data_IF_569966561846
#
_entry.id   IF_569966561846
#
_cell.length_a   1.000
_cell.length_b   1.000
_cell.length_c   1.000
_cell.angle_alpha   90.00
_cell.angle_beta   90.00
_cell.angle_gamma   90.00
#
_symmetry.space_group_name_H-M   'P 1'
#
loop_
_entity.id
_entity.type
_entity.pdbx_description
1 polymer ?
#
# COMPACT_ATOMS: atom_id res chain seq x y z
N UNK A 1 37.53 -42.96 -11.32
CA UNK A 1 38.77 -43.97 -10.47
C UNK A 1 37.23 -44.69 -9.49
N UNK A 2 37.15 -46.19 -9.41
CA UNK A 2 36.57 -46.60 -8.91
C UNK A 2 37.23 -47.21 -7.47
N UNK A 3 36.49 -47.10 -6.29
CA UNK A 3 36.97 -48.00 -5.23
C UNK A 3 35.52 -48.44 -4.89
N UNK A 4 36.50 -49.72 -4.59
CA UNK A 4 35.60 -50.93 -3.98
C UNK A 4 36.23 -50.80 -2.24
N UNK A 5 34.98 -50.36 -1.41
CA UNK A 5 35.05 -51.21 -0.27
C UNK A 5 34.55 -52.82 0.49
N UNK A 6 35.21 -53.21 0.88
CA UNK A 6 34.86 -54.37 1.34
C UNK A 6 34.65 -54.77 2.68
N UNK A 7 33.25 -54.95 3.13
CA UNK A 7 32.99 -55.42 4.81
C UNK A 7 33.65 -56.13 5.12
N UNK A 8 34.37 -55.44 6.85
CA UNK A 8 35.35 -56.25 7.83
C UNK A 8 33.97 -56.25 8.81
N UNK A 9 33.88 -57.63 9.97
CA UNK A 9 32.46 -57.74 10.74
C UNK A 9 33.03 -57.63 11.63
N UNK A 10 31.98 -56.97 12.54
CA UNK A 10 32.05 -56.59 13.79
C UNK A 10 32.97 -57.54 14.84
N UNK A 11 33.54 -56.63 15.87
CA UNK A 11 34.16 -57.34 17.06
C UNK A 11 33.74 -56.02 18.38
N UNK A 12 32.63 -56.73 19.00
CA UNK A 12 32.56 -55.63 20.08
C UNK A 12 33.38 -54.69 21.16
N UNK A 13 33.22 -53.27 21.32
CA UNK A 13 33.59 -53.20 22.76
C UNK A 13 32.49 -52.45 23.19
N UNK A 14 31.60 -52.20 24.32
CA UNK A 14 31.20 -51.25 24.93
C UNK A 14 31.63 -50.33 25.01
N UNK A 15 31.06 -49.33 24.40
CA UNK A 15 31.65 -48.05 25.04
C UNK A 15 30.41 -46.87 25.54
N UNK A 16 30.63 -46.47 26.48
CA UNK A 16 30.05 -45.37 27.63
C UNK A 16 29.11 -44.57 26.39
N UNK A 17 27.90 -44.30 26.29
CA UNK A 17 27.59 -43.42 25.44
C UNK A 17 27.24 -41.98 26.79
N UNK A 18 28.46 -41.45 26.44
CA UNK A 18 28.28 -40.07 27.35
C UNK A 18 27.18 -38.51 26.36
N UNK A 19 26.24 -38.86 26.46
CA UNK A 19 25.08 -37.63 26.30
C UNK A 19 25.80 -36.67 26.22
N UNK A 20 26.99 -35.82 25.77
CA UNK A 20 27.01 -34.66 25.72
C UNK A 20 25.56 -33.84 25.22
N UNK A 21 24.66 -33.57 25.44
CA UNK A 21 23.82 -32.61 25.06
C UNK A 21 24.50 -31.01 24.77
N UNK A 22 25.10 -30.94 23.13
CA UNK A 22 25.42 -30.37 22.52
C UNK A 22 24.18 -29.40 22.70
N UNK A 23 24.35 -27.99 23.73
CA UNK A 23 23.32 -27.02 24.15
C UNK A 23 23.86 -26.07 21.99
N UNK A 24 23.62 -26.13 21.09
CA UNK A 24 23.37 -25.39 20.32
C UNK A 24 22.88 -24.12 20.86
N UNK A 25 24.28 -23.28 20.72
CA UNK A 25 23.66 -21.53 21.08
C UNK A 25 22.23 -21.12 20.35
N UNK A 26 21.27 -21.14 21.05
CA UNK A 26 20.54 -20.48 20.72
C UNK A 26 21.03 -19.10 20.20
N UNK A 27 21.19 -18.08 19.00
CA UNK A 27 21.45 -17.37 18.32
C UNK A 27 20.44 -16.38 19.19
N UNK A 28 20.46 -15.54 19.91
CA UNK A 28 20.35 -14.60 20.29
C UNK A 28 19.44 -13.78 19.18
N UNK A 29 18.32 -13.62 18.49
CA UNK A 29 17.74 -13.03 17.47
C UNK A 29 17.75 -11.75 18.43
N UNK A 30 18.91 -11.10 18.43
CA UNK A 30 18.52 -9.66 18.45
C UNK A 30 17.52 -8.71 18.11
N UNK A 31 16.24 -8.37 18.59
CA UNK A 31 15.57 -7.08 18.04
C UNK A 31 16.45 -6.44 17.09
N UNK A 32 16.96 -6.45 15.75
CA UNK A 32 17.61 -5.57 15.04
C UNK A 32 16.35 -4.30 15.21
N UNK A 33 16.69 -3.39 15.39
CA UNK A 33 16.02 -1.98 15.78
C UNK A 33 16.01 -1.62 13.99
N UNK A 34 14.76 -1.76 13.29
CA UNK A 34 14.86 -1.39 12.10
C UNK A 34 15.20 0.56 11.37
N UNK A 35 15.91 1.10 10.30
CA UNK A 35 16.12 1.97 9.89
C UNK A 35 15.20 2.84 10.02
N UNK A 36 14.11 1.78 8.83
CA UNK A 36 13.28 2.97 8.27
C UNK A 36 12.10 2.40 9.20
N UNK A 37 11.10 3.04 9.72
CA UNK A 37 9.23 2.34 9.50
C UNK A 37 8.52 3.51 8.84
N UNK A 38 7.99 3.07 8.41
CA UNK A 38 6.91 3.86 7.26
C UNK A 38 5.32 3.26 8.23
N UNK A 39 4.69 3.98 8.57
CA UNK A 39 2.89 3.58 9.39
C UNK A 39 2.22 5.19 8.39
N UNK A 40 1.46 3.88 7.61
CA UNK A 40 0.32 4.68 7.62
C UNK A 40 -1.26 4.53 8.99
N UNK A 41 -1.37 6.12 9.26
CA UNK A 41 -1.88 6.56 10.71
C UNK A 41 -3.42 5.70 9.99
N UNK A 42 -4.24 5.26 11.42
CA UNK A 42 -5.47 4.66 11.34
C UNK A 42 -6.31 5.98 11.43
N UNK A 43 -7.38 6.19 10.89
CA UNK A 43 -7.99 7.76 10.85
C UNK A 43 -9.51 7.17 10.69
N UNK A 44 -10.43 7.78 11.45
CA UNK A 44 -11.71 7.80 11.66
C UNK A 44 -12.37 8.66 10.89
N UNK A 45 -13.58 8.32 10.15
CA UNK A 45 -14.57 9.75 9.56
C UNK A 45 -16.14 9.28 9.23
N UNK A 46 -16.33 10.68 9.01
CA UNK A 46 -17.75 10.01 8.74
C UNK A 46 -18.08 10.14 7.55
N UNK A 47 -19.70 9.01 6.85
CA UNK A 47 -20.11 8.92 5.86
C UNK A 47 -20.21 10.03 4.79
N UNK A 48 -19.64 10.38 3.51
CA UNK A 48 -19.86 11.48 2.74
C UNK A 48 -18.80 12.23 2.85
N UNK A 49 -17.87 12.06 4.26
CA UNK A 49 -16.81 12.82 4.23
C UNK A 49 -16.01 13.47 2.98
N UNK A 50 -15.68 14.33 2.45
CA UNK A 50 -14.79 14.79 1.29
C UNK A 50 -13.46 15.34 2.16
N UNK A 51 -12.35 15.39 1.23
CA UNK A 51 -10.70 15.63 1.63
C UNK A 51 -10.50 14.75 3.05
N UNK A 52 -10.96 13.83 3.04
CA UNK A 52 -10.30 13.55 4.80
C UNK A 52 -9.05 12.96 4.60
N UNK A 53 -7.95 13.55 5.09
CA UNK A 53 -6.71 13.49 5.91
C UNK A 53 -5.86 12.40 6.23
N UNK A 54 -5.58 11.21 5.43
CA UNK A 54 -4.53 10.34 5.73
C UNK A 54 -3.07 10.71 6.07
N UNK A 55 -2.78 10.25 7.21
CA UNK A 55 -1.27 10.61 7.43
C UNK A 55 -0.57 9.94 7.65
N UNK A 56 0.38 9.86 6.57
CA UNK A 56 1.89 8.80 6.69
C UNK A 56 3.14 9.05 7.37
N UNK A 57 3.01 8.14 8.34
CA UNK A 57 4.35 8.82 9.34
C UNK A 57 5.53 7.66 9.00
N UNK A 58 6.80 8.60 9.23
CA UNK A 58 8.31 7.49 9.11
C UNK A 58 8.71 8.37 10.22
N UNK A 59 9.30 6.95 11.08
CA UNK A 59 10.62 6.72 11.90
C UNK A 59 11.81 6.91 10.88
N UNK A 60 13.08 6.92 11.03
CA UNK A 60 14.32 7.06 10.24
C UNK A 60 15.45 7.38 11.28
N UNK A 61 15.73 6.50 12.06
CA UNK A 61 16.66 6.03 13.17
C UNK A 61 17.86 6.39 12.41
N UNK A 62 18.97 6.00 11.69
CA UNK A 62 19.97 5.56 11.34
C UNK A 62 20.28 5.88 9.74
N UNK A 63 19.14 6.15 8.43
CA UNK A 63 20.03 6.50 7.81
C UNK A 63 19.69 8.02 7.24
N UNK A 64 20.07 8.93 6.14
CA UNK A 64 19.45 10.16 5.37
C UNK A 64 18.71 9.78 3.80
N UNK A 65 17.18 10.38 4.66
CA UNK A 65 16.71 9.80 3.24
C UNK A 65 16.65 11.18 2.22
N UNK A 66 16.51 10.65 1.09
CA UNK A 66 16.67 12.13 0.11
C UNK A 66 15.83 11.49 -1.06
N UNK A 67 15.17 10.59 -0.92
CA UNK A 67 14.53 10.02 -2.16
C UNK A 67 13.15 8.82 -1.70
N UNK A 68 12.21 9.07 -1.81
CA UNK A 68 11.08 7.71 -1.38
C UNK A 68 10.16 7.71 -2.77
N UNK A 69 9.93 6.10 -3.14
CA UNK A 69 8.39 5.86 -3.65
C UNK A 69 7.87 4.80 -2.80
N UNK A 70 6.34 4.81 -3.11
CA UNK A 70 5.37 4.38 -2.06
C UNK A 70 4.25 4.47 -2.47
N UNK A 71 3.86 3.19 -2.70
CA UNK A 71 2.55 2.78 -3.31
C UNK A 71 1.59 1.83 -2.46
N UNK A 72 0.20 2.62 -2.59
CA UNK A 72 -0.81 2.55 -1.54
C UNK A 72 -1.83 2.18 -2.16
N UNK A 73 -2.81 1.10 -1.85
CA UNK A 73 -3.50 0.04 -2.75
C UNK A 73 -4.99 0.36 -1.18
N UNK A 74 -6.02 0.56 -2.06
CA UNK A 74 -6.95 0.19 -0.83
C UNK A 74 -7.56 -0.79 -1.26
N UNK A 75 -8.27 -1.76 -0.36
CA UNK A 75 -8.77 -3.20 -0.28
C UNK A 75 -10.48 -3.47 -0.54
N UNK A 76 -11.24 -1.51 -0.52
CA UNK A 76 -12.53 -1.48 -0.17
C UNK A 76 -12.71 -1.06 -1.18
N UNK A 77 -12.85 -0.50 -2.67
CA UNK A 77 -13.30 0.40 -3.50
C UNK A 77 -14.78 1.01 -3.31
N UNK A 78 -15.37 0.08 -2.65
CA UNK A 78 -16.95 0.59 -2.21
C UNK A 78 -17.07 1.85 -1.40
N UNK A 79 -15.96 1.78 -0.31
CA UNK A 79 -16.23 2.80 0.88
C UNK A 79 -15.51 4.28 0.55
N UNK A 80 -14.48 4.05 0.30
CA UNK A 80 -13.52 5.06 -0.33
C UNK A 80 -12.44 4.82 -1.28
N UNK A 81 -12.37 6.16 -1.56
CA UNK A 81 -11.45 6.76 -3.22
C UNK A 81 -10.61 7.33 -2.28
N UNK A 82 -9.09 7.29 -3.34
CA UNK A 82 -8.27 8.67 -2.82
C UNK A 82 -8.78 10.16 -3.60
N UNK A 83 -8.94 11.05 -3.17
CA UNK A 83 -8.79 12.44 -4.20
C UNK A 83 -7.92 12.47 -5.35
N UNK A 84 -8.48 12.25 -6.39
CA UNK A 84 -7.48 12.21 -7.48
C UNK A 84 -8.22 13.79 -8.57
N UNK A 85 -7.08 14.08 -9.04
CA UNK A 85 -7.38 15.27 -10.15
C UNK A 85 -7.41 14.69 -11.61
N UNK A 86 -7.48 15.02 -12.30
CA UNK A 86 -6.89 14.77 -13.71
C UNK A 86 -5.68 16.13 -14.00
N UNK A 87 -4.36 15.34 -14.19
CA UNK A 87 -3.50 16.43 -14.79
C UNK A 87 -3.44 16.17 -16.22
N UNK A 88 -3.46 16.94 -17.39
CA UNK A 88 -2.48 16.94 -18.57
C UNK A 88 -1.46 16.75 -18.66
N UNK A 89 -0.48 16.03 -19.04
CA UNK A 89 0.95 16.19 -19.00
C UNK A 89 1.34 16.29 -20.23
N UNK A 90 1.86 16.98 -20.82
CA UNK A 90 2.40 17.09 -22.25
C UNK A 90 4.01 16.68 -22.23
N UNK A 91 4.07 15.39 -23.22
CA UNK A 91 5.25 15.17 -23.27
C UNK A 91 5.70 15.53 -24.79
N UNK A 92 6.71 16.07 -24.81
CA UNK A 92 7.33 16.78 -25.93
C UNK A 92 8.65 16.13 -26.52
N UNK A 93 8.52 15.08 -27.53
CA UNK A 93 9.61 14.88 -27.92
C UNK A 93 10.72 14.96 -29.07
N UNK A 94 11.88 15.61 -29.14
CA UNK A 94 12.89 16.55 -30.13
C UNK A 94 13.73 15.47 -31.21
N UNK A 95 13.59 15.87 -32.36
CA UNK A 95 13.87 14.87 -32.93
C UNK A 95 14.98 15.55 -33.98
N UNK A 96 16.38 14.98 -34.07
CA UNK A 96 17.33 15.72 -34.97
C UNK A 96 17.11 14.97 -36.56
N UNK A 97 16.94 15.22 -37.46
CA UNK A 97 17.19 14.09 -38.58
C UNK A 97 18.94 14.14 -38.55
N UNK A 98 18.81 13.04 -38.94
CA UNK A 98 20.30 12.60 -39.53
C UNK A 98 20.57 12.62 -41.04
N UNK A 99 19.49 11.47 -41.67
CA UNK A 99 19.81 11.71 -43.42
C UNK A 99 18.12 11.91 -43.55
N UNK A 100 18.28 13.01 -44.89
CA UNK A 100 16.88 13.41 -45.27
C UNK A 100 17.60 12.59 -47.13
N UNK A 101 16.05 12.41 -47.59
CA UNK A 101 15.93 11.96 -48.89
C UNK A 101 14.67 13.12 -49.23
N UNK A 102 15.20 14.15 -50.41
CA UNK A 102 14.71 15.05 -50.88
C UNK A 102 13.73 16.05 -48.87
N UNK A 103 12.48 16.29 -49.21
CA UNK A 103 12.05 17.01 -48.09
C UNK A 103 11.74 16.09 -47.05
N UNK A 104 12.28 15.04 -46.71
CA UNK A 104 11.41 13.75 -45.91
C UNK A 104 12.98 13.37 -45.29
N UNK A 105 12.78 13.78 -43.58
CA UNK A 105 13.38 12.76 -43.05
C UNK A 105 13.70 11.55 -43.12
N UNK A 106 14.56 10.45 -43.58
CA UNK A 106 14.24 9.23 -43.43
C UNK A 106 15.38 8.39 -42.18
N UNK A 107 15.93 9.31 -41.46
CA UNK A 107 16.56 8.80 -40.32
C UNK A 107 16.82 9.48 -39.36
N UNK A 108 16.24 9.47 -38.29
CA UNK A 108 16.34 10.46 -36.91
C UNK A 108 16.79 10.12 -35.49
N UNK A 109 17.06 10.72 -34.71
CA UNK A 109 18.12 10.32 -33.42
C UNK A 109 16.93 11.74 -32.63
N UNK A 110 16.49 11.03 -31.33
CA UNK A 110 15.66 11.82 -30.71
C UNK A 110 16.75 12.73 -29.58
N UNK A 111 16.49 13.49 -29.16
CA UNK A 111 17.66 14.35 -29.32
C UNK A 111 17.08 15.09 -26.80
N UNK A 112 17.97 15.24 -26.35
CA UNK A 112 17.18 15.36 -25.22
C UNK A 112 17.55 16.91 -24.63
N UNK A 113 15.93 17.59 -24.81
CA UNK A 113 16.66 19.26 -24.34
C UNK A 113 15.91 20.52 -25.43
N UNK A 114 15.62 21.60 -24.75
CA UNK A 114 14.48 22.36 -25.77
C UNK A 114 15.73 23.18 -26.31
N UNK A 115 17.18 22.78 -25.69
CA UNK A 115 17.86 24.05 -26.15
C UNK A 115 18.92 23.08 -27.52
N UNK A 116 18.58 22.15 -27.47
CA UNK A 116 19.48 21.35 -28.81
C UNK A 116 19.02 21.85 -30.31
N UNK A 117 20.06 21.44 -31.26
CA UNK A 117 19.58 21.53 -32.49
C UNK A 117 18.36 20.75 -32.97
N UNK A 118 17.22 20.91 -33.27
CA UNK A 118 16.00 20.06 -33.72
C UNK A 118 15.57 20.47 -35.11
N UNK A 119 14.76 19.11 -35.28
CA UNK A 119 14.51 19.73 -37.03
C UNK A 119 13.12 19.90 -36.87
N UNK A 120 12.15 18.41 -35.64
CA UNK A 120 10.98 18.28 -35.71
C UNK A 120 10.73 17.75 -34.74
N UNK A 121 9.59 17.84 -34.23
CA UNK A 121 8.96 17.58 -32.47
C UNK A 121 7.86 17.30 -32.51
N UNK A 122 7.35 15.90 -31.81
CA UNK A 122 5.88 15.41 -31.62
C UNK A 122 5.65 15.79 -30.27
N UNK A 123 4.54 16.10 -30.20
CA UNK A 123 3.93 16.43 -28.70
C UNK A 123 3.02 15.13 -28.54
N UNK A 124 2.89 14.83 -27.73
CA UNK A 124 2.18 13.63 -26.87
C UNK A 124 1.15 14.22 -25.85
N UNK A 125 0.05 13.95 -25.74
CA UNK A 125 -0.85 14.38 -24.68
C UNK A 125 -1.38 13.24 -23.93
N UNK A 126 -1.04 13.02 -23.01
CA UNK A 126 -1.56 12.14 -22.04
C UNK A 126 -2.24 12.56 -20.79
N UNK A 127 -3.40 11.71 -20.32
CA UNK A 127 -4.51 12.44 -19.12
C UNK A 127 -3.49 11.52 -17.98
N UNK A 128 -3.19 12.02 -16.81
CA UNK A 128 -3.09 11.19 -16.04
C UNK A 128 -3.80 11.59 -14.90
N UNK A 129 -3.96 10.54 -13.91
CA UNK A 129 -4.82 10.91 -12.56
C UNK A 129 -3.95 10.88 -11.52
N UNK A 130 -3.92 12.21 -10.93
CA UNK A 130 -2.60 12.27 -9.75
C UNK A 130 -4.00 12.80 -8.71
N UNK A 131 -3.01 12.12 -7.94
CA UNK A 131 -3.61 12.22 -6.05
C UNK A 131 -3.28 13.64 -5.72
N UNK A 132 -4.42 14.30 -4.58
CA UNK A 132 -4.40 14.77 -3.84
C UNK A 132 -3.68 14.80 -2.29
N UNK A 133 -2.53 15.76 -2.14
CA UNK A 133 -1.49 15.40 -1.15
C UNK A 133 -1.60 17.10 -0.08
N UNK A 134 -1.03 16.70 0.79
CA UNK A 134 -0.63 17.75 2.16
C UNK A 134 0.67 17.49 2.34
N UNK A 135 1.61 18.56 2.38
CA UNK A 135 2.89 18.69 2.83
C UNK A 135 3.17 19.60 4.25
N UNK A 136 2.09 20.61 4.59
CA UNK A 136 2.38 21.52 5.40
C UNK A 136 2.62 20.82 6.74
N UNK A 137 3.87 21.35 7.07
CA UNK A 137 4.50 20.82 8.56
C UNK A 137 4.95 19.55 8.44
N UNK A 138 4.73 18.97 7.46
CA UNK A 138 5.40 17.49 7.57
C UNK A 138 7.01 17.33 7.07
N UNK A 139 7.82 16.41 6.85
CA UNK A 139 9.22 15.54 6.69
C UNK A 139 10.12 16.47 5.38
N UNK A 140 8.49 15.96 3.91
CA UNK A 140 8.99 16.40 2.79
C UNK A 140 8.44 17.72 2.35
N UNK A 141 8.31 18.99 3.49
CA UNK A 141 8.11 20.42 3.15
C UNK A 141 9.12 21.23 2.63
N UNK A 142 9.03 21.73 1.38
CA UNK A 142 10.27 21.89 0.61
C UNK A 142 11.11 21.24 -0.02
N UNK A 143 10.45 19.65 -0.18
CA UNK A 143 11.01 19.28 -1.04
C UNK A 143 11.46 19.77 -2.80
N UNK A 144 11.98 19.56 -3.35
CA UNK A 144 12.16 20.25 -4.82
C UNK A 144 11.18 19.21 -5.42
N UNK A 145 10.99 17.91 -5.63
CA UNK A 145 9.90 16.84 -6.30
C UNK A 145 8.58 16.29 -5.30
N UNK A 146 7.59 16.14 -5.56
CA UNK A 146 6.58 15.15 -4.93
C UNK A 146 5.53 15.39 -5.93
N UNK A 147 4.81 14.03 -6.12
CA UNK A 147 4.10 13.89 -6.99
C UNK A 147 3.52 12.73 -6.86
N UNK A 148 2.52 12.53 -7.38
CA UNK A 148 1.16 11.17 -7.24
C UNK A 148 0.96 10.83 -8.50
N UNK A 149 0.29 9.91 -8.45
CA UNK A 149 -0.16 9.16 -9.22
C UNK A 149 -0.94 7.50 -9.03
N UNK A 150 -2.11 7.84 -9.71
CA UNK A 150 -3.29 5.98 -9.48
C UNK A 150 -2.23 5.62 -10.41
N UNK A 151 -2.01 4.09 -10.38
CA UNK A 151 -1.45 3.38 -11.92
C UNK A 151 -2.64 2.68 -12.40
N UNK A 152 -3.87 2.76 -11.57
CA UNK A 152 -5.16 1.90 -12.44
C UNK A 152 -5.81 3.05 -13.08
N UNK A 153 -6.04 4.46 -12.73
CA UNK A 153 -6.51 5.35 -13.01
C UNK A 153 -7.86 5.48 -12.80
N UNK A 154 -8.48 4.80 -11.14
CA UNK A 154 -9.39 4.51 -10.93
C UNK A 154 -8.87 5.16 -9.27
N UNK A 155 -8.34 6.00 -8.86
CA UNK A 155 -8.16 6.75 -7.49
C UNK A 155 -8.26 5.90 -6.40
N UNK A 156 -7.79 4.23 -6.82
CA UNK A 156 -7.75 3.05 -5.65
C UNK A 156 -6.69 3.22 -5.26
N UNK A 157 -6.18 3.74 -5.88
CA UNK A 157 -4.41 3.03 -5.17
C UNK A 157 -3.45 4.93 -5.71
N UNK A 158 -2.62 4.93 -4.95
CA UNK A 158 -1.44 6.49 -5.24
C UNK A 158 -0.26 5.70 -5.04
N UNK A 159 0.28 6.23 -6.28
CA UNK A 159 1.77 5.76 -6.09
C UNK A 159 2.68 7.36 -5.71
N UNK A 160 3.39 7.19 -4.95
CA UNK A 160 3.42 8.64 -4.45
C UNK A 160 5.39 8.75 -4.20
N UNK A 161 5.60 9.56 -5.14
CA UNK A 161 7.31 9.98 -5.60
C UNK A 161 7.97 11.30 -4.77
N UNK A 162 8.58 10.99 -3.70
CA UNK A 162 9.68 11.91 -3.46
C UNK A 162 10.75 12.05 -3.70
N UNK A 163 11.56 13.73 -4.22
CA UNK A 163 12.93 13.52 -4.50
C UNK A 163 13.34 14.75 -3.74
N UNK A 164 14.09 14.66 -2.93
CA UNK A 164 14.76 16.38 -1.81
C UNK A 164 15.50 16.99 -2.88
N UNK A 165 16.67 16.73 -3.66
CA UNK A 165 17.71 16.74 -4.56
C UNK A 165 17.49 16.61 -5.93
N UNK A 166 17.09 17.46 -6.98
CA UNK A 166 16.52 16.92 -8.27
C UNK A 166 18.27 17.53 -8.88
N UNK A 167 19.03 16.75 -10.22
CA UNK A 167 19.93 16.86 -11.03
C UNK A 167 19.88 18.44 -11.13
N UNK A 168 20.66 19.04 -11.12
CA UNK A 168 20.47 20.89 -11.26
C UNK A 168 19.65 21.52 -10.42
N UNK A 169 18.76 21.51 -9.21
CA UNK A 169 18.31 22.01 -8.40
C UNK A 169 18.86 23.20 -7.53
N UNK A 170 18.80 23.49 -6.64
CA UNK A 170 19.16 24.23 -5.23
C UNK A 170 19.35 22.80 -4.42
N UNK A 171 19.67 22.48 -3.61
CA UNK A 171 20.39 21.54 -2.30
C UNK A 171 19.29 21.81 -1.80
N UNK A 172 18.63 20.46 -1.51
CA UNK A 172 17.20 20.35 -0.29
C UNK A 172 17.85 19.77 0.55
N UNK A 173 18.24 19.81 2.17
CA UNK A 173 18.73 19.17 3.00
C UNK A 173 17.54 17.56 2.79
N UNK A 174 17.85 15.80 3.46
CA UNK A 174 17.50 15.41 2.98
C UNK A 174 16.52 15.06 4.66
N UNK A 175 15.82 13.79 4.32
CA UNK A 175 15.25 13.66 5.82
C UNK A 175 16.54 13.19 6.72
N UNK A 176 16.76 14.01 7.87
CA UNK A 176 18.24 13.71 8.97
C UNK A 176 17.67 12.00 9.41
N UNK A 177 18.80 11.57 9.73
CA UNK A 177 18.55 10.63 11.08
C UNK A 177 18.16 10.89 12.49
N UNK A 178 17.83 9.81 13.22
CA UNK A 178 17.39 10.22 14.61
C UNK A 178 15.46 11.03 14.36
N UNK A 179 15.43 10.99 13.59
CA UNK A 179 13.76 11.27 13.00
C UNK A 179 12.76 10.16 13.72
N UNK A 180 12.02 10.78 14.35
CA UNK A 180 10.74 9.60 15.42
C UNK A 180 9.84 10.63 15.21
N UNK A 181 8.42 9.64 15.04
CA UNK A 181 7.07 10.23 14.51
C UNK A 181 7.04 11.61 13.84
N UNK A 182 7.44 11.66 12.92
CA UNK A 182 7.30 12.10 11.41
C UNK A 182 6.71 11.84 10.65
N UNK A 183 5.41 13.19 10.43
CA UNK A 183 4.92 13.12 9.54
C UNK A 183 5.00 13.20 8.11
N UNK A 184 5.11 11.73 7.28
CA UNK A 184 6.18 12.39 6.18
C UNK A 184 4.86 12.96 5.23
N UNK A 185 4.00 12.97 4.76
CA UNK A 185 2.68 13.71 3.82
C UNK A 185 1.57 13.34 4.43
N UNK A 186 0.47 13.97 4.17
CA UNK A 186 -1.03 13.32 4.46
C UNK A 186 -1.62 13.19 2.66
N UNK A 187 -2.20 12.15 2.76
CA UNK A 187 -2.66 12.30 0.99
C UNK A 187 -4.44 12.53 1.57
N UNK A 188 -5.22 12.76 0.93
CA UNK A 188 -6.56 13.02 0.72
C UNK A 188 -7.54 12.09 -0.04
N UNK A 189 -8.58 11.56 0.83
CA UNK A 189 -9.84 10.72 0.25
C UNK A 189 -11.12 11.37 0.90
N UNK A 190 -11.59 11.02 0.09
CA UNK A 190 -13.04 11.23 0.14
C UNK A 190 -13.99 9.79 0.24
N UNK A 191 -14.87 9.72 1.47
CA UNK A 191 -15.70 8.64 1.74
C UNK A 191 -16.85 8.93 1.06
N UNK A 192 -17.35 7.73 0.86
CA UNK A 192 -19.00 7.28 -0.21
C UNK A 192 -20.24 7.32 1.32
N UNK A 193 -21.35 7.63 0.99
CA UNK A 193 -22.17 7.58 1.92
C UNK A 193 -22.21 5.88 1.62
N UNK A 194 -22.14 5.44 2.37
CA UNK A 194 -22.61 4.30 3.35
C UNK A 194 -23.82 3.80 3.62
N UNK A 195 -24.28 2.49 3.31
CA UNK A 195 -25.84 1.73 3.60
C UNK A 195 -25.34 1.72 5.43
N UNK A 196 -26.25 2.00 6.13
CA UNK A 196 -26.30 1.97 7.32
C UNK A 196 -26.12 -0.09 8.51
N UNK A 197 -26.80 -0.19 7.24
CA UNK A 197 -26.48 -2.62 6.89
C UNK A 197 -25.26 -2.85 6.67
N UNK A 198 -24.08 -2.06 6.59
CA UNK A 198 -23.02 -2.57 6.62
C UNK A 198 -22.02 -2.60 7.68
N UNK A 199 -21.52 -4.27 8.00
CA UNK A 199 -21.14 -4.89 9.21
C UNK A 199 -19.90 -3.87 9.26
N UNK A 200 -19.23 -4.57 8.14
CA UNK A 200 -17.81 -4.00 7.83
C UNK A 200 -17.38 -2.65 7.26
N UNK A 201 -17.23 -1.52 7.68
CA UNK A 201 -16.68 -0.44 7.36
C UNK A 201 -15.46 0.53 7.79
N UNK A 202 -14.23 -0.75 7.33
CA UNK A 202 -13.46 -0.13 7.56
C UNK A 202 -12.43 -0.65 5.99
N UNK A 203 -12.15 0.43 5.98
CA UNK A 203 -10.91 0.22 4.52
C UNK A 203 -9.55 0.18 5.08
N UNK A 204 -8.85 -1.38 4.76
CA UNK A 204 -7.45 -1.25 4.86
C UNK A 204 -6.78 -0.05 3.76
N UNK A 205 -5.70 0.25 4.09
CA UNK A 205 -4.64 0.96 3.35
C UNK A 205 -3.49 0.30 3.31
N UNK A 206 -2.99 -0.66 2.19
CA UNK A 206 -1.96 -1.50 2.25
C UNK A 206 -0.84 -0.79 1.25
N UNK A 207 0.27 -0.80 1.99
CA UNK A 207 1.59 -0.19 1.30
C UNK A 207 1.78 -1.67 0.21
N UNK A 208 1.98 -1.50 -0.74
CA UNK A 208 2.45 -2.62 -1.75
C UNK A 208 4.20 -2.29 -1.71
N UNK A 209 4.52 -4.04 -1.09
CA UNK A 209 6.25 -3.93 -0.71
C UNK A 209 6.40 -4.89 -1.89
N UNK A 210 6.02 -5.78 -2.62
CA UNK A 210 6.38 -6.27 -3.36
C UNK A 210 6.96 -6.63 -4.84
N UNK A 211 6.37 -4.68 -5.24
CA UNK A 211 6.82 -4.06 -6.16
C UNK A 211 8.12 -2.90 -6.39
N UNK A 212 9.34 -3.96 -6.80
CA UNK A 212 10.25 -3.13 -6.79
C UNK A 212 10.70 -1.65 -7.13
N UNK A 213 9.55 -1.28 -8.18
CA UNK A 213 9.59 -0.11 -9.48
C UNK A 213 8.73 1.05 -8.37
N UNK A 214 8.19 0.67 -7.53
CA UNK A 214 6.64 1.27 -6.86
C UNK A 214 7.12 1.12 -5.58
N UNK A 215 7.94 1.15 -4.90
CA UNK A 215 8.54 1.20 -3.33
C UNK A 215 10.00 1.01 -3.17
N UNK A 216 10.55 2.15 -2.90
CA UNK A 216 11.63 2.34 -2.84
C UNK A 216 12.51 3.41 -1.58
N UNK A 217 13.28 3.31 -0.63
CA UNK A 217 14.34 4.37 0.30
C UNK A 217 15.69 4.41 -0.35
N UNK A 218 15.61 5.78 -0.55
CA UNK A 218 16.81 6.06 -1.52
C UNK A 218 18.30 7.25 -0.26
N UNK A 219 19.47 6.83 -0.44
CA UNK A 219 20.31 7.94 0.50
C UNK A 219 20.51 8.65 -0.71
N UNK A 220 21.11 10.26 0.03
CA UNK A 220 21.68 10.99 -0.96
C UNK A 220 22.67 10.68 -2.08
N UNK A 221 23.40 9.82 -1.37
CA UNK A 221 24.15 9.18 -2.78
C UNK A 221 23.67 8.22 -4.26
N UNK A 222 22.16 8.35 -3.92
CA UNK A 222 21.53 7.40 -4.97
C UNK A 222 21.44 5.87 -4.60
N UNK A 223 22.01 5.33 -3.44
CA UNK A 223 21.83 4.13 -2.90
C UNK A 223 20.81 3.78 -2.35
N UNK A 224 20.38 2.65 -2.37
CA UNK A 224 18.86 2.50 -1.76
C UNK A 224 18.93 1.81 -0.63
N UNK A 225 18.24 2.11 0.37
CA UNK A 225 17.74 1.46 1.88
C UNK A 225 16.76 0.28 1.73
N UNK A 226 16.09 0.25 1.33
CA UNK A 226 15.08 -1.02 1.47
C UNK A 226 15.60 -2.27 0.67
N UNK A 227 16.24 -1.95 -0.76
CA UNK A 227 16.62 -3.35 -1.75
C UNK A 227 17.70 -3.39 -1.40
N UNK A 228 18.16 -4.87 -0.79
CA UNK A 228 19.62 -5.30 -0.78
C UNK A 228 19.65 -6.60 -2.02
N UNK A 229 21.08 -6.16 -2.93
CA UNK A 229 21.36 -6.59 -4.08
C UNK A 229 22.05 -7.74 -3.24
N UNK A 230 21.23 -9.18 -4.17
CA UNK A 230 21.41 -10.51 -3.89
C UNK A 230 22.33 -11.27 -5.07
N UNK A 231 23.22 -11.89 -5.16
CA UNK A 231 23.61 -12.70 -6.44
C UNK A 231 22.91 -13.88 -6.21
N UNK A 232 21.94 -14.40 -6.98
CA UNK A 232 21.23 -15.67 -7.12
C UNK A 232 21.48 -16.60 -8.52
N UNK A 233 22.36 -17.99 -8.43
CA UNK A 233 22.50 -18.68 -9.42
C UNK A 233 21.26 -18.55 -10.36
N UNK A 234 21.15 -18.46 -11.04
CA UNK A 234 19.71 -19.15 -12.45
C UNK A 234 20.66 -20.17 -13.16
N UNK A 235 20.19 -21.00 -12.82
CA UNK A 235 20.77 -22.34 -13.71
C UNK A 235 19.45 -22.89 -14.39
N UNK A 236 20.20 -22.32 -16.25
CA UNK A 236 19.34 -22.87 -17.33
C UNK A 236 19.74 -24.47 -17.60
N UNK A 237 18.90 -25.26 -17.48
CA UNK A 237 18.82 -26.65 -18.23
C UNK A 237 18.89 -26.24 -19.62
N UNK A 238 19.98 -26.98 -20.21
CA UNK A 238 20.10 -27.45 -22.05
C UNK A 238 19.54 -29.07 -21.94
N UNK A 239 18.77 -29.48 -23.18
CA UNK A 239 18.49 -30.70 -23.50
C UNK A 239 18.83 -31.04 -24.80
N UNK A 240 19.59 -31.33 -25.21
CA UNK A 240 20.15 -32.04 -26.72
C UNK A 240 18.65 -32.07 -27.88
N UNK A 241 18.16 -31.82 -28.64
CA UNK A 241 17.22 -32.24 -29.14
C UNK A 241 17.81 -33.36 -30.60
N UNK A 242 18.86 -32.36 -30.77
CA UNK A 242 19.72 -33.25 -32.74
C UNK A 242 21.01 -33.47 -31.92
N UNK A 243 21.31 -35.34 -31.90
CA UNK A 243 22.31 -35.68 -31.58
C UNK A 243 23.28 -35.74 -32.80
N UNK A 244 24.91 -35.76 -33.37
CA UNK A 244 25.26 -36.01 -34.72
C UNK A 244 25.78 -37.51 -33.99
N UNK A 245 24.98 -38.72 -35.17
CA UNK A 245 25.09 -39.91 -35.06
C UNK A 245 26.46 -40.42 -35.57
N UNK A 246 27.10 -39.72 -35.91
CA UNK A 246 28.43 -40.29 -35.99
C UNK A 246 29.90 -39.35 -35.38
N UNK A 247 31.00 -39.53 -34.63
CA UNK A 247 30.78 -40.98 -33.34
C UNK A 247 29.42 -39.97 -32.56
N UNK A 248 28.27 -41.30 -32.68
CA UNK A 248 27.11 -41.50 -32.01
C UNK A 248 27.23 -40.39 -30.10
N UNK A 249 26.57 -40.08 -30.20
CA UNK A 249 25.93 -39.33 -29.11
C UNK A 249 27.35 -37.82 -29.03
N UNK A 250 27.81 -37.57 -29.41
CA UNK A 250 29.23 -36.99 -29.03
C UNK A 250 29.25 -35.21 -29.11
N UNK A 251 28.37 -35.16 -30.43
CA UNK A 251 28.23 -33.89 -30.57
C UNK A 251 26.69 -33.27 -30.38
N UNK A 252 26.36 -32.54 -29.66
CA UNK A 252 25.39 -32.03 -29.34
C UNK A 252 24.80 -30.74 -30.92
N UNK A 253 23.89 -30.85 -31.62
CA UNK A 253 23.81 -29.84 -33.37
C UNK A 253 22.77 -28.60 -32.40
N UNK A 254 22.26 -28.59 -31.76
CA UNK A 254 21.00 -28.29 -30.97
C UNK A 254 20.55 -28.38 -29.55
N UNK A 255 20.58 -27.18 -29.06
CA UNK A 255 20.05 -27.06 -27.45
C UNK A 255 19.11 -26.50 -27.80
N UNK A 256 17.86 -27.17 -26.78
CA UNK A 256 17.13 -26.60 -26.15
C UNK A 256 17.02 -26.18 -24.67
N UNK A 257 16.21 -24.89 -24.48
CA UNK A 257 16.43 -25.17 -22.85
C UNK A 257 14.96 -25.63 -22.40
N UNK A 258 15.22 -26.16 -21.12
CA UNK A 258 14.39 -27.24 -20.11
C UNK A 258 14.34 -26.30 -18.67
N UNK A 259 12.76 -26.39 -17.98
CA UNK A 259 12.60 -26.11 -16.67
C UNK A 259 12.73 -27.32 -16.33
N UNK A 260 12.50 -28.12 -16.52
CA UNK A 260 13.07 -29.56 -15.61
C UNK A 260 14.09 -30.12 -15.50
N UNK A 261 14.50 -30.02 -14.36
CA UNK A 261 16.13 -30.69 -14.06
C UNK A 261 16.50 -31.78 -14.21
N UNK A 262 15.42 -32.51 -14.60
CA UNK A 262 15.46 -34.36 -14.53
C UNK A 262 16.68 -35.07 -15.65
N UNK A 263 16.84 -34.23 -16.88
CA UNK A 263 17.34 -34.70 -18.00
C UNK A 263 18.11 -33.55 -18.71
N UNK A 264 19.34 -33.00 -18.33
CA UNK A 264 19.62 -32.02 -18.64
C UNK A 264 21.26 -32.84 -18.96
N UNK A 265 21.70 -32.08 -20.40
CA UNK A 265 22.56 -32.57 -21.14
C UNK A 265 23.66 -31.70 -20.81
N UNK A 266 23.52 -30.30 -20.88
CA UNK A 266 24.51 -29.45 -20.30
C UNK A 266 23.58 -27.98 -19.60
N UNK A 267 24.05 -28.05 -18.52
CA UNK A 267 23.73 -26.97 -17.56
C UNK A 267 24.67 -25.49 -17.72
N UNK A 268 24.34 -24.51 -17.61
CA UNK A 268 25.11 -22.98 -18.13
C UNK A 268 24.14 -22.59 -16.45
N UNK A 269 25.21 -22.05 -15.46
CA UNK A 269 24.65 -20.90 -14.39
C UNK A 269 25.31 -19.71 -14.76
N UNK A 270 24.44 -18.81 -14.55
CA UNK A 270 24.54 -17.84 -14.98
C UNK A 270 24.50 -16.66 -13.59
N UNK A 271 25.05 -15.76 -12.81
CA UNK A 271 24.61 -15.40 -11.75
C UNK A 271 24.01 -14.05 -12.11
N UNK A 272 22.91 -14.38 -11.93
CA UNK A 272 21.89 -12.72 -11.66
C UNK A 272 21.90 -12.01 -10.17
N UNK A 273 21.76 -11.16 -10.63
CA UNK A 273 21.73 -9.76 -9.26
C UNK A 273 19.65 -9.77 -9.08
N UNK A 274 19.45 -10.15 -7.87
CA UNK A 274 18.01 -9.78 -7.81
C UNK A 274 17.80 -8.54 -6.40
N UNK A 275 17.14 -8.01 -6.60
CA UNK A 275 16.58 -7.13 -4.81
C UNK A 275 16.10 -7.61 -4.14
N UNK A 276 16.34 -8.37 -2.91
CA UNK A 276 15.34 -8.77 -2.02
C UNK A 276 15.17 -7.43 -1.23
N UNK A 277 14.09 -7.39 -0.72
CA UNK A 277 13.54 -6.34 0.21
C UNK A 277 14.06 -6.52 2.04
N UNK A 278 14.54 -5.68 2.19
CA UNK A 278 15.22 -6.13 3.64
C UNK A 278 14.23 -5.54 4.63
N UNK A 279 13.53 -6.68 5.11
CA UNK A 279 12.68 -6.65 5.94
C UNK A 279 12.85 -6.43 7.00
N UNK A 280 14.17 -6.54 7.79
CA UNK A 280 14.90 -6.82 8.79
C UNK A 280 15.41 -5.15 9.34
N UNK A 281 15.44 -4.58 8.36
CA UNK A 281 15.54 -3.49 8.24
C UNK A 281 14.20 -1.55 7.95
N UNK A 282 13.23 -2.53 7.12
CA UNK A 282 12.52 -1.96 6.78
C UNK A 282 11.18 -2.24 7.09
N UNK A 283 10.54 -1.74 7.99
CA UNK A 283 8.99 -2.02 8.83
C UNK A 283 7.92 -1.30 8.27
N UNK A 284 7.15 -1.98 7.66
CA UNK A 284 5.74 -1.34 7.16
C UNK A 284 4.36 -1.58 7.69
N UNK A 285 4.13 -0.62 8.19
CA UNK A 285 2.49 -0.78 9.15
C UNK A 285 1.87 -0.47 8.08
N UNK A 286 0.47 -0.88 7.66
CA UNK A 286 -0.65 -0.86 7.05
C UNK A 286 -1.19 0.26 7.47
N UNK A 287 -2.12 1.14 7.36
CA UNK A 287 -3.38 1.82 8.53
C UNK A 287 -4.62 1.15 7.78
N UNK A 288 -5.41 1.73 8.33
CA UNK A 288 -7.09 1.84 7.94
C UNK A 288 -7.98 2.82 8.39
N UNK A 289 -8.71 3.23 7.13
CA UNK A 289 -9.92 4.11 7.34
C UNK A 289 -11.02 3.72 8.22
N UNK A 290 -11.39 3.76 9.68
CA UNK A 290 -13.28 3.14 9.76
C UNK A 290 -13.50 4.43 9.67
N UNK A 291 -14.77 4.04 8.97
CA UNK A 291 -16.18 5.13 8.49
C UNK A 291 -17.58 4.37 9.86
N UNK A 292 -17.08 5.88 10.63
CA UNK A 292 -18.38 5.77 11.63
C UNK A 292 -19.56 5.58 11.56
N UNK A 293 -20.86 5.07 12.32
CA UNK A 293 -21.47 5.29 11.75
C UNK A 293 -22.41 6.66 12.35
N UNK A 294 -22.66 6.71 10.78
CA UNK A 294 -23.64 8.31 11.66
C UNK A 294 -25.13 8.11 11.15
N UNK A 295 -25.86 8.32 12.44
CA UNK A 295 -27.26 8.63 12.80
C UNK A 295 -27.72 9.89 13.22
N UNK A 296 -28.85 9.55 13.35
CA UNK A 296 -29.80 11.05 14.10
C UNK A 296 -30.45 10.42 14.67
N UNK A 297 -29.96 10.94 16.04
CA UNK A 297 -30.54 10.84 17.90
C UNK A 297 -32.48 10.70 17.94
N UNK A 298 -33.01 9.87 17.64
CA UNK A 298 -34.71 10.24 17.74
C UNK A 298 -34.82 9.36 16.11
N UNK A 299 -34.10 9.05 15.50
CA UNK A 299 -34.31 8.35 13.99
C UNK A 299 -34.16 7.13 13.90
N UNK A 300 -34.87 6.68 15.05
CA UNK A 300 -34.75 5.30 15.62
C UNK A 300 -35.52 4.20 14.57
N UNK A 301 -36.12 4.22 13.78
CA UNK A 301 -36.70 3.63 12.34
C UNK A 301 -35.93 3.38 10.77
N UNK A 302 -34.66 4.55 11.00
CA UNK A 302 -33.74 4.70 10.35
C UNK A 302 -34.22 5.25 8.90
N UNK A 303 -35.11 5.88 9.44
CA UNK A 303 -35.96 6.80 8.18
C UNK A 303 -34.87 7.48 6.59
N UNK A 304 -35.01 7.18 5.55
CA UNK A 304 -34.26 8.05 4.63
C UNK A 304 -34.64 9.54 4.89
N UNK A 305 -33.61 10.31 5.36
CA UNK A 305 -33.54 11.97 5.18
C UNK A 305 -33.27 12.46 7.22
N UNK A 306 -33.22 11.16 7.64
CA UNK A 306 -32.73 11.61 9.23
C UNK A 306 -34.39 12.38 10.01
N UNK A 307 -35.39 12.30 9.80
CA UNK A 307 -36.66 12.54 9.94
C UNK A 307 -37.08 12.52 11.51
N UNK A 308 -37.17 13.15 12.25
CA UNK A 308 -37.83 12.36 13.95
C UNK A 308 -39.06 12.27 13.51
N UNK A 309 -40.14 12.15 13.91
CA UNK A 309 -40.97 11.20 13.33
C UNK A 309 -42.01 10.29 14.32
N UNK A 310 -43.37 10.44 13.83
CA UNK A 310 -44.10 9.31 15.40
C UNK A 310 -43.90 7.86 15.09
N UNK A 311 -43.54 7.80 13.56
CA UNK A 311 -42.65 6.11 13.50
C UNK A 311 -41.59 6.02 14.46
N UNK A 312 -40.54 6.84 14.42
CA UNK A 312 -40.02 6.17 15.38
C UNK A 312 -40.42 6.11 16.96
N UNK A 313 -40.82 6.59 17.21
CA UNK A 313 -41.83 6.50 18.74
C UNK A 313 -42.40 5.19 18.51
N UNK A 314 -43.64 4.87 17.48
CA UNK A 314 -43.80 3.66 17.17
C UNK A 314 -42.62 2.33 17.41
N UNK A 315 -41.75 2.72 16.74
CA UNK A 315 -40.54 1.40 16.71
C UNK A 315 -40.29 1.30 18.22
N UNK A 316 -39.74 2.20 18.70
CA UNK A 316 -39.25 2.22 20.04
C UNK A 316 -40.20 1.43 21.16
N UNK A 317 -41.82 1.67 21.13
CA UNK A 317 -42.91 0.98 21.97
C UNK A 317 -42.86 -0.59 21.54
N UNK A 318 -42.85 -0.97 19.99
CA UNK A 318 -42.93 -2.07 19.51
C UNK A 318 -41.21 -2.67 20.09
N UNK A 319 -39.93 -2.08 20.29
CA UNK A 319 -38.77 -2.58 20.62
C UNK A 319 -39.04 -3.27 22.04
N UNK A 320 -39.23 -1.95 22.58
CA UNK A 320 -39.71 -2.44 24.31
C UNK A 320 -40.75 -2.73 24.57
N UNK A 321 -42.07 -3.19 23.93
CA UNK A 321 -43.10 -3.79 24.85
C UNK A 321 -43.95 -4.17 23.82
N UNK A 322 -43.39 -4.75 22.49
CA UNK A 322 -43.74 -5.51 21.24
C UNK A 322 -44.02 -6.95 21.85
N UNK A 323 -44.74 -7.77 21.10
CA UNK A 323 -45.28 -9.10 21.66
C UNK A 323 -45.76 -9.85 20.23
N UNK A 324 -44.68 -10.27 19.09
CA UNK A 324 -42.91 -10.47 19.93
C UNK A 324 -42.59 -9.31 19.59
N UNK A 325 -40.86 -8.90 20.46
CA UNK A 325 -40.13 -7.79 20.29
C UNK A 325 -39.64 -7.16 18.99
N UNK A 326 -40.22 -6.03 18.64
CA UNK A 326 -39.32 -5.55 17.55
C UNK A 326 -38.11 -5.32 17.36
N UNK A 327 -37.22 -5.70 16.24
CA UNK A 327 -35.81 -5.09 16.14
C UNK A 327 -35.38 -4.02 17.03
N UNK A 328 -33.86 -4.73 17.59
CA UNK A 328 -33.44 -3.47 18.16
C UNK A 328 -33.02 -2.33 17.48
N UNK A 329 -32.99 -1.02 17.73
CA UNK A 329 -32.95 0.28 16.92
C UNK A 329 -31.57 0.00 16.57
N UNK A 330 -30.92 0.10 15.19
CA UNK A 330 -29.84 0.24 14.54
C UNK A 330 -29.18 1.48 13.83
N UNK A 331 -28.03 1.97 14.40
CA UNK A 331 -27.40 1.55 16.00
C UNK A 331 -28.74 1.87 17.52
N UNK A 332 -28.18 1.31 18.13
CA UNK A 332 -28.42 1.22 19.45
C UNK A 332 -28.86 2.37 20.13
N UNK A 333 -27.54 3.39 19.58
CA UNK A 333 -27.82 4.79 20.32
C UNK A 333 -28.85 5.53 19.62
N UNK A 334 -29.01 5.49 18.62
CA UNK A 334 -29.79 6.24 17.78
C UNK A 334 -31.96 6.32 18.84
N UNK A 335 -31.72 5.13 19.76
CA UNK A 335 -33.18 5.27 20.42
C UNK A 335 -32.62 5.63 22.03
N UNK A 336 -31.53 6.13 22.59
CA UNK A 336 -30.65 6.88 23.17
C UNK A 336 -30.89 8.21 23.74
N UNK A 337 -32.40 8.61 23.23
CA UNK A 337 -32.53 10.17 22.98
C UNK A 337 -32.23 11.01 23.98
N UNK A 338 -32.28 10.74 25.60
CA UNK A 338 -32.06 11.57 26.56
C UNK A 338 -30.32 11.64 26.87
N UNK A 339 -29.65 10.22 26.11
CA UNK A 339 -28.43 10.45 26.01
C UNK A 339 -27.65 10.11 27.51
N UNK A 340 -28.51 9.13 28.27
CA UNK A 340 -28.56 8.44 29.26
C UNK A 340 -27.41 7.20 29.40
N UNK A 341 -26.84 6.51 28.01
CA UNK A 341 -26.14 5.42 27.74
C UNK A 341 -26.84 3.64 27.64
N UNK A 342 -28.77 4.08 28.20
CA UNK A 342 -28.91 3.24 27.69
C UNK A 342 -30.64 3.45 27.45
N UNK A 343 -31.39 2.41 26.58
CA UNK A 343 -32.63 2.54 26.51
C UNK A 343 -33.51 2.29 27.44
N UNK A 344 -34.09 3.39 27.71
CA UNK A 344 -35.49 2.87 28.80
C UNK A 344 -36.85 3.93 28.19
N UNK A 345 -37.89 3.43 29.33
CA UNK A 345 -38.90 3.86 29.66
C UNK A 345 -38.88 6.02 29.62
N UNK A 346 -37.82 6.35 30.08
CA UNK A 346 -37.11 7.78 29.91
C UNK A 346 -37.22 8.09 28.93
N UNK A 347 -36.41 7.29 27.72
CA UNK A 347 -36.21 7.67 26.44
C UNK A 347 -37.82 8.18 25.54
N UNK A 348 -38.82 6.89 25.34
CA UNK A 348 -39.82 7.35 25.32
C UNK A 348 -40.61 8.36 26.01
N UNK A 349 -40.65 8.98 27.15
CA UNK A 349 -41.25 10.03 27.74
C UNK A 349 -40.46 11.40 27.24
N UNK A 350 -38.95 10.90 27.26
CA UNK A 350 -38.44 12.24 26.01
C UNK A 350 -39.49 12.70 24.82
N UNK A 351 -39.19 11.52 23.99
CA UNK A 351 -39.56 11.74 22.83
C UNK A 351 -40.99 12.16 22.65
N UNK A 352 -42.00 11.72 23.43
CA UNK A 352 -43.20 12.09 23.84
C UNK A 352 -43.30 13.90 24.14
N UNK A 353 -42.23 14.21 24.90
CA UNK A 353 -42.27 15.56 25.41
C UNK A 353 -41.65 16.42 24.35
N UNK A 354 -41.27 16.03 23.47
CA UNK A 354 -40.24 16.26 22.16
C UNK A 354 -41.18 16.48 21.43
N UNK A 355 -42.01 15.75 20.78
CA UNK A 355 -42.81 15.83 19.86
C UNK A 355 -44.34 16.94 20.40
N UNK A 356 -44.84 16.34 21.18
CA UNK A 356 -46.30 16.79 21.77
C UNK A 356 -46.26 17.74 23.11
N UNK A 357 -45.00 18.08 23.81
CA UNK A 357 -44.74 18.60 24.58
C UNK A 357 -45.23 20.65 24.37
N UNK A 358 -45.82 20.99 25.70
CA UNK A 358 -46.30 22.70 25.28
C UNK A 358 -45.50 23.44 26.42
N UNK A 359 -44.56 24.00 26.25
CA UNK A 359 -43.41 23.92 25.22
C UNK A 359 -43.05 22.65 24.57
N UNK A 360 -42.64 22.85 23.43
CA UNK A 360 -42.08 21.67 23.04
C UNK A 360 -40.60 21.24 23.99
N UNK A 361 -40.26 19.79 24.37
CA UNK A 361 -39.35 19.48 24.59
C UNK A 361 -38.10 19.54 24.24
N UNK A 362 -36.78 19.33 24.44
CA UNK A 362 -35.66 19.86 24.27
C UNK A 362 -35.65 18.53 23.31
N UNK A 363 -34.21 18.97 21.90
CA UNK A 363 -34.30 17.86 20.85
C UNK A 363 -33.67 16.49 21.12
N UNK A 364 -33.49 15.63 20.62
CA UNK A 364 -33.04 14.46 21.04
C UNK A 364 -31.45 14.37 20.77
N UNK A 365 -30.95 14.50 22.24
CA UNK A 365 -29.33 14.43 22.27
C UNK A 365 -28.64 15.72 21.06
N UNK A 366 -28.29 16.61 21.53
CA UNK A 366 -28.01 17.81 20.72
C UNK A 366 -26.86 17.88 19.43
N UNK A 367 -26.07 16.79 20.57
CA UNK A 367 -24.86 16.35 18.92
C UNK A 367 -25.10 14.86 19.56
N UNK A 368 -25.40 14.28 18.70
CA UNK A 368 -25.22 12.34 17.82
C UNK A 368 -23.48 12.16 18.21
N UNK A 369 -22.94 11.00 18.85
CA UNK A 369 -22.11 10.77 19.03
C UNK A 369 -21.23 9.95 18.07
#
# INVERSE_FOLDING_TARGET
>A
MTFTVRSLKMLGIVTIALFCFSMMPIENVDAQIPSITVTVGDTTANPGSVNTPITIFMDNLWDDVAGFNLWIQLDRPDIMEFQTDTLTVIDTTFWECLNFSGPNCTDSVEVFGFDSTWHFFYIDTFVDTVGNFDTTGCLTSGWEFLDTRSISETGLDLNIVGIADLPGGSNVPPISQGQQGGVLLRVLADIFNIDDTLTDRTVNMLVQTDFKDHFSFSRPDGSSITWIATEVEDTICWVCTDWLIDPPDTICTNYQSSLLFEDCDSTSIEIDTVGLLDTANVVINNGSVTVLYSFVCGNIDSSAGGFIDISDLVYLVNFMFGSPAGPAPDPYAAGDVNCSGFIDISDMVYMVDFMFGNPSGPAPCAVCP
#
